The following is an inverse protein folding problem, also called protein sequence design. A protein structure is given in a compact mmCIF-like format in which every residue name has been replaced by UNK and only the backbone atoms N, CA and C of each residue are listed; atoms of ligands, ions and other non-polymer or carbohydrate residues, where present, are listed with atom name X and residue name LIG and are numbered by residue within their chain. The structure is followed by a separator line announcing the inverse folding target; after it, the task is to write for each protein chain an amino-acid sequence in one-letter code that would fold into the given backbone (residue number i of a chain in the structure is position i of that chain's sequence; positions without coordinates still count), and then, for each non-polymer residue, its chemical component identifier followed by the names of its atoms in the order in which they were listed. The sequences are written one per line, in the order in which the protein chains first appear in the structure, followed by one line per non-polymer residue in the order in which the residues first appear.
data_IF_276900904955
#
_entry.id   IF_276900904955
#
_cell.length_a   1.000
_cell.length_b   1.000
_cell.length_c   1.000
_cell.angle_alpha   90.00
_cell.angle_beta   90.00
_cell.angle_gamma   90.00
#
_symmetry.space_group_name_H-M   'P 1'
#
loop_
_entity.id
_entity.type
_entity.pdbx_description
1 polymer ?
#
# COMPACT_ATOMS: atom_id res chain seq x y z
N UNK A 1 12.20 14.35 -5.39
CA UNK A 1 11.60 14.67 -4.05
C UNK A 1 10.24 13.51 -3.34
N UNK A 2 9.93 12.66 -4.27
CA UNK A 2 9.10 12.01 -3.99
C UNK A 2 10.21 10.58 -3.84
N UNK A 3 11.11 10.29 -4.74
CA UNK A 3 11.89 9.31 -4.44
C UNK A 3 12.83 9.27 -3.35
N UNK A 4 13.12 10.29 -2.69
CA UNK A 4 13.87 10.58 -1.87
C UNK A 4 12.99 10.30 -0.33
N UNK A 5 11.79 10.62 0.03
CA UNK A 5 10.82 10.17 0.69
C UNK A 5 10.87 8.46 0.52
N UNK A 6 10.38 8.55 -0.16
CA UNK A 6 9.92 6.94 -0.60
C UNK A 6 11.87 6.05 -0.05
N UNK A 7 12.61 6.26 -0.29
CA UNK A 7 13.94 5.49 0.25
C UNK A 7 13.88 5.96 1.67
N UNK A 8 13.98 6.96 2.60
CA UNK A 8 13.37 7.16 3.39
C UNK A 8 12.65 6.44 4.35
N UNK A 9 11.16 6.29 3.79
CA UNK A 9 10.08 5.30 4.46
C UNK A 9 10.47 3.87 4.31
N UNK A 10 11.31 3.43 2.84
CA UNK A 10 11.63 2.35 2.79
C UNK A 10 12.57 1.98 4.34
N UNK A 11 13.69 3.12 3.99
CA UNK A 11 14.98 2.33 5.40
C UNK A 11 14.28 2.46 6.65
N UNK A 12 13.40 3.22 7.00
CA UNK A 12 13.14 4.17 8.86
C UNK A 12 11.78 3.09 9.08
N UNK A 13 10.90 3.18 7.70
CA UNK A 13 9.41 2.38 8.17
C UNK A 13 8.90 3.57 8.48
N UNK A 14 9.23 4.96 8.70
CA UNK A 14 8.80 6.44 9.00
C UNK A 14 7.55 6.79 7.91
N UNK A 15 6.41 6.97 8.07
CA UNK A 15 5.60 7.26 7.17
C UNK A 15 5.88 8.93 7.14
N UNK A 16 5.65 9.35 5.81
CA UNK A 16 5.23 10.65 5.10
C UNK A 16 3.51 11.07 4.55
N UNK A 17 2.95 11.23 5.00
CA UNK A 17 1.75 11.80 4.85
C UNK A 17 1.97 12.92 3.52
N UNK A 18 0.95 13.50 3.33
CA UNK A 18 0.69 14.54 1.73
C UNK A 18 0.99 15.63 2.27
N UNK A 19 0.75 16.27 3.57
CA UNK A 19 1.19 17.28 4.48
C UNK A 19 2.69 17.63 4.37
N UNK A 20 3.54 16.26 4.88
CA UNK A 20 5.08 16.34 5.01
C UNK A 20 5.47 16.35 3.73
N UNK A 21 4.81 15.94 2.83
CA UNK A 21 5.53 16.22 1.59
C UNK A 21 5.23 17.13 0.91
N UNK A 22 4.36 17.86 0.92
CA UNK A 22 4.09 19.37 0.57
C UNK A 22 5.13 20.26 0.97
N UNK A 23 5.17 20.52 2.44
CA UNK A 23 5.97 21.16 2.91
C UNK A 23 7.42 20.54 2.73
N UNK A 24 7.64 19.84 2.54
CA UNK A 24 9.31 19.56 1.64
C UNK A 24 9.51 20.67 0.08
N UNK A 25 8.22 19.91 -0.38
CA UNK A 25 8.34 20.82 -1.75
C UNK A 25 8.65 22.15 -1.96
N UNK A 26 7.78 22.54 -0.82
CA UNK A 26 7.46 24.31 -0.56
C UNK A 26 8.90 24.60 0.15
N UNK A 27 9.45 24.19 0.64
CA UNK A 27 10.59 24.45 1.42
C UNK A 27 12.28 24.61 0.36
N UNK A 28 11.87 23.56 -1.08
CA UNK A 28 12.59 23.29 -1.58
C UNK A 28 12.30 24.13 -2.58
N UNK A 29 11.16 24.96 -3.02
CA UNK A 29 10.68 26.00 -3.31
C UNK A 29 11.33 27.09 -2.98
N UNK A 30 11.65 27.78 -1.92
CA UNK A 30 11.58 29.10 -1.05
C UNK A 30 10.06 29.25 -0.81
N UNK A 31 9.03 28.66 -0.45
CA UNK A 31 7.86 29.07 -0.61
C UNK A 31 7.33 28.50 0.62
N UNK A 32 7.75 28.72 1.85
CA UNK A 32 7.69 27.73 3.01
C UNK A 32 6.63 28.62 3.72
N UNK A 33 6.35 30.13 3.33
CA UNK A 33 5.56 31.37 4.01
C UNK A 33 3.90 30.70 3.38
N UNK A 34 4.27 30.41 1.90
CA UNK A 34 2.23 29.95 1.92
C UNK A 34 1.98 28.73 2.39
N UNK A 35 2.58 27.88 3.06
CA UNK A 35 2.35 26.95 3.45
C UNK A 35 1.82 26.84 4.91
N UNK A 36 0.66 27.59 5.00
CA UNK A 36 -0.24 27.49 6.56
C UNK A 36 -0.67 26.13 6.49
N UNK A 37 -1.62 25.65 7.96
CA UNK A 37 -2.53 24.48 7.49
C UNK A 37 -3.91 24.61 7.03
N UNK A 38 -4.21 25.69 6.95
CA UNK A 38 -5.53 25.65 5.79
C UNK A 38 -4.98 25.52 4.31
N UNK A 39 -4.53 26.31 4.19
CA UNK A 39 -3.56 25.90 2.10
C UNK A 39 -3.40 24.34 2.13
N UNK A 40 -2.64 24.33 2.90
CA UNK A 40 -1.79 22.38 3.17
C UNK A 40 -3.23 21.51 2.34
N UNK A 41 -4.38 21.58 3.89
CA UNK A 41 -5.61 21.00 3.92
C UNK A 41 -6.30 21.02 2.45
N UNK A 42 -5.92 22.35 1.76
CA UNK A 42 -7.04 22.42 0.58
C UNK A 42 -6.21 21.92 -0.82
N UNK A 43 -4.87 21.59 -0.57
CA UNK A 43 -4.18 21.39 -1.68
C UNK A 43 -4.08 20.01 -1.32
N UNK A 44 -4.10 19.49 -0.23
CA UNK A 44 -4.66 17.54 -0.04
C UNK A 44 -5.77 17.09 -0.33
N UNK A 45 -7.21 17.94 -0.20
CA UNK A 45 -8.28 18.01 -0.41
C UNK A 45 -8.35 18.14 -2.08
N UNK A 46 -7.73 18.90 -2.52
CA UNK A 46 -7.85 18.62 -4.60
C UNK A 46 -6.93 18.01 -5.18
N UNK A 47 -6.24 17.35 -4.67
CA UNK A 47 -5.25 16.27 -5.00
C UNK A 47 -5.99 14.78 -4.88
N UNK A 48 -6.30 14.50 -3.61
CA UNK A 48 -7.51 13.61 -3.75
C UNK A 48 -8.88 13.48 -4.47
N UNK A 49 -9.72 14.54 -4.76
CA UNK A 49 -10.70 15.09 -5.47
C UNK A 49 -10.47 14.86 -6.92
N UNK A 50 -8.48 15.19 -7.12
CA UNK A 50 -8.10 14.86 -8.92
C UNK A 50 -7.99 13.13 -8.76
N UNK A 51 -7.43 12.60 -8.21
CA UNK A 51 -7.36 11.39 -7.72
C UNK A 51 -8.64 10.03 -8.13
N UNK A 52 -9.53 10.81 -7.56
CA UNK A 52 -10.63 10.67 -8.01
C UNK A 52 -11.75 10.56 -9.64
N UNK A 53 -11.20 11.60 -9.89
CA UNK A 53 -11.51 12.36 -10.95
C UNK A 53 -10.63 11.80 -12.66
N UNK A 54 -9.45 11.02 -12.31
CA UNK A 54 -8.56 10.82 -12.69
C UNK A 54 -7.91 9.27 -12.27
N UNK A 55 -9.23 8.59 -12.36
CA UNK A 55 -9.41 6.99 -11.38
C UNK A 55 -8.31 6.41 -12.49
N UNK A 56 -7.27 5.71 -11.70
CA UNK A 56 -6.45 5.16 -12.40
C UNK A 56 -7.34 3.44 -12.70
N UNK A 57 -7.03 2.65 -13.72
CA UNK A 57 -7.23 1.22 -14.28
C UNK A 57 -6.67 0.51 -13.47
N UNK A 58 -7.69 -0.38 -12.90
CA UNK A 58 -6.56 -1.89 -13.02
C UNK A 58 -5.63 -2.48 -13.79
N UNK A 59 -4.19 -2.85 -13.09
CA UNK A 59 -3.43 -2.94 -14.20
C UNK A 59 -4.00 -4.43 -15.14
N UNK A 60 -4.58 -5.29 -14.67
CA UNK A 60 -5.10 -6.37 -15.30
C UNK A 60 -6.96 -6.76 -14.89
N UNK A 61 -7.62 -6.94 -15.54
CA UNK A 61 -8.92 -7.48 -15.20
C UNK A 61 -9.10 -9.15 -14.68
N UNK A 62 -7.70 -9.96 -14.57
CA UNK A 62 -7.64 -11.27 -13.73
C UNK A 62 -7.41 -11.10 -12.06
N UNK A 63 -7.38 -9.52 -11.48
CA UNK A 63 -7.61 -9.03 -10.89
C UNK A 63 -8.83 -9.03 -9.94
N UNK A 64 -9.74 -9.07 -9.91
CA UNK A 64 -11.27 -9.25 -9.90
C UNK A 64 -10.91 -10.41 -9.83
N UNK A 65 -10.54 -11.21 -10.82
CA UNK A 65 -11.09 -12.93 -10.69
C UNK A 65 -10.25 -13.41 -9.45
N UNK A 66 -8.84 -13.18 -9.48
CA UNK A 66 -8.38 -13.88 -8.52
C UNK A 66 -8.91 -13.35 -7.31
N UNK A 67 -9.15 -12.38 -6.95
CA UNK A 67 -9.76 -12.21 -5.59
C UNK A 67 -11.14 -12.51 -5.04
N UNK A 68 -11.75 -12.95 -6.24
CA UNK A 68 -13.48 -14.03 -6.15
C UNK A 68 -13.21 -15.39 -5.68
N UNK A 69 -11.99 -15.78 -6.29
CA UNK A 69 -11.66 -16.83 -6.07
C UNK A 69 -10.90 -17.43 -5.05
N UNK A 70 -10.22 -16.37 -4.47
CA UNK A 70 -9.40 -16.89 -2.94
C UNK A 70 -10.67 -16.72 -2.12
N UNK A 71 -11.80 -15.38 -2.58
CA UNK A 71 -13.17 -15.01 -1.37
C UNK A 71 -13.76 -16.55 -1.52
N UNK A 72 -13.61 -17.44 -2.78
CA UNK A 72 -14.13 -18.58 -3.00
C UNK A 72 -13.63 -19.70 -1.98
N UNK A 73 -12.46 -20.03 -1.85
CA UNK A 73 -11.74 -20.79 -0.81
C UNK A 73 -11.60 -20.38 0.52
N UNK A 74 -12.24 -18.97 0.79
CA UNK A 74 -12.36 -18.64 2.34
C UNK A 74 -11.42 -18.04 2.84
N UNK A 75 -10.52 -17.41 2.08
CA UNK A 75 -9.43 -16.47 2.38
C UNK A 75 -9.61 -15.64 3.12
N UNK A 76 -9.20 -14.95 3.63
CA UNK A 76 -9.23 -13.43 4.31
C UNK A 76 -8.64 -12.55 3.92
N UNK A 77 -8.72 -11.75 3.27
CA UNK A 77 -7.99 -10.92 1.88
C UNK A 77 -8.01 -9.11 2.60
N UNK A 78 -6.83 -9.32 3.43
CA UNK A 78 -6.45 -8.35 3.59
C UNK A 78 -5.45 -6.87 2.97
N UNK A 79 -6.26 -5.59 2.68
CA UNK A 79 -5.31 -4.92 2.27
C UNK A 79 -4.40 -3.85 3.72
N UNK A 80 -2.90 -3.98 2.74
CA UNK A 80 -1.65 -3.22 3.80
C UNK A 80 -1.13 -2.20 3.22
N UNK A 81 -1.06 -0.63 2.84
CA UNK A 81 -0.70 0.12 1.82
C UNK A 81 0.42 1.22 2.43
N UNK A 82 1.34 1.32 2.18
CA UNK A 82 2.14 2.76 2.35
C UNK A 82 1.40 4.16 1.43
N UNK A 83 0.74 4.75 1.84
CA UNK A 83 0.30 5.94 1.20
C UNK A 83 1.24 7.15 1.02
N UNK A 84 1.12 7.99 0.50
CA UNK A 84 2.09 9.05 -0.58
C UNK A 84 1.17 10.49 -0.48
N UNK A 85 0.83 10.70 -1.56
CA UNK A 85 0.14 11.98 -1.94
C UNK A 85 -1.55 11.82 -1.45
N UNK A 86 -1.79 10.73 -2.20
CA UNK A 86 -3.12 9.95 -1.44
C UNK A 86 -3.62 9.40 -0.74
N UNK A 87 -4.68 10.01 0.14
CA UNK A 87 -5.04 9.43 1.92
C UNK A 87 -5.31 8.11 1.77
N UNK A 88 -5.14 7.27 2.57
CA UNK A 88 -6.15 5.67 2.89
C UNK A 88 -7.52 6.26 2.59
N UNK A 89 -8.01 7.19 2.80
CA UNK A 89 -9.84 7.29 2.66
C UNK A 89 -9.87 7.57 1.15
N UNK A 90 -9.07 8.52 0.36
CA UNK A 90 -9.15 8.37 -0.78
C UNK A 90 -9.24 7.35 -1.92
N UNK A 91 -7.88 6.52 -1.39
CA UNK A 91 -7.72 5.39 -2.03
C UNK A 91 -8.77 4.14 -1.86
N UNK A 92 -9.13 4.15 -0.75
CA UNK A 92 -10.40 2.93 -0.33
C UNK A 92 -12.01 3.50 -0.90
N UNK A 93 -12.15 4.51 -1.32
CA UNK A 93 -13.12 5.30 -2.16
C UNK A 93 -12.60 4.62 -3.85
N UNK A 94 -11.47 4.91 -4.07
CA UNK A 94 -10.64 4.56 -5.54
C UNK A 94 -10.96 3.07 -5.57
N UNK A 95 -10.47 2.22 -4.91
CA UNK A 95 -10.94 0.44 -4.93
C UNK A 95 -12.27 0.04 -4.45
N UNK A 96 -13.00 1.16 -3.68
CA UNK A 96 -14.61 0.46 -3.92
C UNK A 96 -14.72 0.69 -5.39
N UNK A 97 -14.37 2.11 -6.34
CA UNK A 97 -15.32 2.28 -7.28
C UNK A 97 -14.49 1.33 -8.59
N UNK A 98 -13.08 0.55 -8.22
CA UNK A 98 -12.84 -0.20 -9.01
C UNK A 98 -13.69 -1.75 -8.98
N UNK A 99 -14.29 -2.22 -7.82
CA UNK A 99 -14.63 -3.31 -7.51
C UNK A 99 -14.11 -4.26 -6.55
N UNK A 100 -12.50 -3.50 -6.19
CA UNK A 100 -12.00 -4.22 -5.22
C UNK A 100 -12.28 -4.43 -4.01
N UNK A 101 -13.10 -3.62 -3.14
CA UNK A 101 -13.16 -3.84 -1.83
C UNK A 101 -14.18 -3.94 -1.56
N UNK A 102 -15.31 -4.64 -2.69
CA UNK A 102 -16.00 -5.93 -1.98
C UNK A 102 -15.58 -7.01 -1.64
N UNK A 103 -14.21 -7.36 -2.12
CA UNK A 103 -13.79 -8.86 -1.80
C UNK A 103 -12.39 -8.37 -0.19
N UNK A 104 -12.15 -7.16 0.21
CA UNK A 104 -11.09 -7.17 1.09
C UNK A 104 -12.18 -6.78 2.99
N UNK A 105 -11.62 -7.69 3.52
CA UNK A 105 -12.17 -7.98 4.64
C UNK A 105 -11.80 -6.95 5.94
N UNK A 106 -9.97 -6.64 5.62
CA UNK A 106 -9.54 -5.72 6.29
C UNK A 106 -8.94 -4.54 5.20
N UNK A 107 -8.58 -3.24 5.43
CA UNK A 107 -7.49 -2.06 4.95
C UNK A 107 -6.94 -1.16 5.91
N UNK A 108 -5.89 -1.17 5.56
CA UNK A 108 -4.79 -0.37 6.25
C UNK A 108 -3.92 0.64 5.57
N UNK A 109 -3.87 1.43 6.08
CA UNK A 109 -3.39 2.46 5.36
C UNK A 109 -2.01 3.34 6.18
N UNK A 110 -1.12 3.77 5.55
CA UNK A 110 -0.07 3.65 6.80
C UNK A 110 0.02 5.64 7.55
N UNK A 111 -0.66 5.87 6.48
CA UNK A 111 -1.25 7.68 7.00
C UNK A 111 -2.27 7.49 7.73
N UNK A 112 -3.17 5.92 8.08
CA UNK A 112 -3.67 6.60 9.19
C UNK A 112 -3.38 5.67 10.70
N UNK A 113 -2.49 5.16 10.61
CA UNK A 113 -1.89 4.26 11.31
C UNK A 113 -0.66 5.01 11.95
N UNK A 114 0.00 5.50 10.64
CA UNK A 114 1.17 6.68 11.39
C UNK A 114 2.63 5.82 11.48
N UNK A 115 2.44 4.67 10.66
CA UNK A 115 3.83 3.79 10.53
C UNK A 115 3.64 2.93 9.23
N UNK A 116 4.95 3.28 8.89
CA UNK A 116 4.97 2.08 7.23
C UNK A 116 5.81 1.26 7.30
N UNK A 117 5.71 0.26 5.91
CA UNK A 117 6.30 -0.83 5.75
C UNK A 117 8.01 -0.10 5.67
N UNK A 118 8.73 -1.02 6.12
CA UNK A 118 9.28 -2.25 6.38
C UNK A 118 9.17 -1.94 7.87
N UNK A 119 8.73 -1.19 9.00
CA UNK A 119 8.56 -1.32 10.62
C UNK A 119 7.73 -2.52 10.82
N UNK A 120 8.12 -3.44 11.64
CA UNK A 120 7.50 -4.50 11.85
C UNK A 120 6.33 -4.50 12.96
N UNK A 121 6.41 -2.84 13.37
CA UNK A 121 5.31 -2.37 14.33
C UNK A 121 3.75 -2.28 13.58
N UNK A 122 4.19 -2.52 11.98
CA UNK A 122 3.05 -2.22 11.08
C UNK A 122 2.32 -3.54 11.25
N UNK A 123 3.18 -4.38 10.82
CA UNK A 123 3.05 -6.14 10.79
C UNK A 123 2.33 -6.28 11.85
N UNK A 124 2.88 -5.96 12.87
CA UNK A 124 2.39 -6.37 14.28
C UNK A 124 1.13 -6.04 14.46
N UNK A 125 1.12 -4.87 14.48
CA UNK A 125 -0.23 -4.14 14.37
C UNK A 125 -1.67 -4.66 13.80
N UNK A 126 -1.48 -5.25 12.21
CA UNK A 126 -2.00 -5.90 11.55
C UNK A 126 -2.56 -7.23 11.73
N UNK A 127 -1.32 -7.72 11.88
CA UNK A 127 -1.76 -9.61 12.52
C UNK A 127 -2.46 -9.10 13.63
N UNK A 128 -2.28 -8.93 14.82
CA UNK A 128 -3.30 -8.62 15.67
C UNK A 128 -4.35 -8.20 15.98
N UNK A 129 -4.87 -7.05 14.99
CA UNK A 129 -6.26 -6.69 14.61
C UNK A 129 -7.05 -7.68 13.69
N UNK A 130 -6.23 -8.49 12.93
CA UNK A 130 -6.75 -9.65 12.20
C UNK A 130 -6.93 -11.14 13.73
N UNK A 131 -6.46 -10.87 14.82
CA UNK A 131 -6.24 -12.23 15.44
C UNK A 131 -5.64 -13.50 14.45
N UNK A 132 -4.35 -13.18 14.22
CA UNK A 132 -3.76 -14.33 13.14
C UNK A 132 -2.08 -14.33 13.77
N UNK A 133 -1.87 -15.49 13.64
CA UNK A 133 0.07 -15.41 13.77
C UNK A 133 0.78 -15.18 12.35
N UNK A 134 2.00 -14.41 12.31
CA UNK A 134 2.44 -13.97 11.31
C UNK A 134 2.45 -15.37 10.03
N UNK A 135 3.03 -16.44 10.63
CA UNK A 135 3.19 -17.61 9.78
C UNK A 135 1.94 -17.78 8.69
N UNK A 136 0.95 -17.45 9.41
CA UNK A 136 -0.21 -18.15 8.66
C UNK A 136 -0.56 -16.44 7.77
N UNK A 137 -0.04 -15.81 7.71
CA UNK A 137 -0.09 -14.98 6.15
C UNK A 137 0.77 -14.40 5.62
N UNK A 138 -0.35 -15.28 4.31
CA UNK A 138 0.72 -14.50 3.08
C UNK A 138 1.15 -13.22 2.45
N UNK A 139 2.43 -12.32 2.82
CA UNK A 139 1.94 -10.98 2.19
C UNK A 139 2.73 -10.97 0.70
N UNK A 140 1.70 -9.98 -0.06
CA UNK A 140 2.19 -10.58 -1.45
C UNK A 140 2.31 -8.53 -1.68
N UNK A 141 3.64 -8.03 -2.35
CA UNK A 141 3.56 -7.09 -2.48
C UNK A 141 5.11 -7.02 -3.89
N UNK A 142 4.83 -5.19 -4.24
CA UNK A 142 5.97 -5.28 -5.28
C UNK A 142 7.30 -4.71 -4.71
N UNK A 143 7.00 -4.47 -3.72
CA UNK A 143 8.20 -3.66 -3.17
C UNK A 143 9.08 -4.56 -2.54
N UNK A 144 10.89 -4.96 -2.76
CA UNK A 144 11.32 -5.81 -1.98
C UNK A 144 11.91 -5.27 -0.66
N UNK A 145 12.01 -4.10 -0.39
CA UNK A 145 12.21 -3.91 1.15
C UNK A 145 11.18 -3.82 1.79
N UNK A 146 10.12 -2.97 1.54
CA UNK A 146 8.83 -2.73 2.73
C UNK A 146 8.00 -3.99 2.63
N UNK A 147 8.05 -4.78 1.08
CA UNK A 147 6.85 -5.97 1.33
C UNK A 147 7.32 -7.23 1.58
N UNK A 148 8.37 -7.54 0.85
CA UNK A 148 9.17 -8.56 0.54
C UNK A 148 9.96 -9.12 1.93
N UNK A 149 11.04 -8.55 2.20
CA UNK A 149 11.88 -8.48 2.96
C UNK A 149 11.13 -7.81 4.60
N UNK A 150 10.39 -6.72 4.35
CA UNK A 150 9.56 -6.66 5.69
C UNK A 150 8.77 -7.74 6.31
N UNK A 151 8.11 -8.48 5.77
CA UNK A 151 6.85 -9.24 5.74
C UNK A 151 8.11 -10.72 6.25
N UNK A 152 9.35 -11.18 5.88
CA UNK A 152 9.88 -12.24 6.52
C UNK A 152 10.69 -11.87 7.63
N UNK A 153 11.26 -11.01 7.36
CA UNK A 153 12.12 -10.33 8.67
C UNK A 153 11.02 -10.38 9.63
N UNK A 154 9.34 -10.19 9.97
CA UNK A 154 8.56 -10.14 10.72
C UNK A 154 8.54 -11.62 10.90
N UNK A 155 8.09 -12.71 9.93
CA UNK A 155 8.07 -14.09 10.53
C UNK A 155 6.52 -14.50 9.59
N UNK A 156 6.48 -13.35 8.39
CA UNK A 156 5.05 -13.77 7.65
C UNK A 156 5.87 -14.50 6.02
N UNK A 157 5.05 -15.37 5.36
CA UNK A 157 5.24 -15.72 4.41
C UNK A 157 4.97 -14.63 3.42
N UNK A 158 6.10 -14.21 2.43
CA UNK A 158 6.22 -13.78 1.49
C UNK A 158 6.78 -14.12 0.08
N UNK A 159 5.56 -12.77 -1.31
CA UNK A 159 5.51 -13.07 -2.76
C UNK A 159 5.88 -12.14 -3.03
N UNK A 160 6.98 -11.42 -4.00
CA UNK A 160 7.12 -10.16 -4.88
C UNK A 160 6.13 -10.60 -5.71
N UNK A 161 5.56 -9.48 -6.30
CA UNK A 161 4.60 -9.77 -7.19
C UNK A 161 5.32 -8.36 -8.36
N UNK A 162 6.33 -9.04 -9.60
CA UNK A 162 6.90 -8.46 -9.83
C UNK A 162 6.62 -8.87 -11.81
N UNK A 163 6.12 -7.50 -12.31
CA UNK A 163 5.26 -7.53 -13.30
C UNK A 163 5.88 -7.32 -14.45
N UNK A 164 7.67 -7.15 -14.12
CA UNK A 164 8.80 -7.10 -14.95
C UNK A 164 9.08 -8.72 -15.26
N UNK A 165 9.39 -8.86 -16.18
CA UNK A 165 9.69 -9.97 -16.83
C UNK A 165 11.46 -10.27 -16.27
N UNK A 166 11.86 -9.50 -15.62
CA UNK A 166 13.66 -9.53 -15.35
C UNK A 166 13.93 -10.77 -14.33
N UNK A 167 13.08 -10.69 -12.99
CA UNK A 167 13.63 -12.24 -12.01
C UNK A 167 12.58 -13.00 -11.68
N UNK A 168 12.61 -14.19 -12.61
CA UNK A 168 12.24 -15.14 -11.81
C UNK A 168 12.73 -16.19 -11.02
N UNK A 169 12.23 -16.14 -9.63
CA UNK A 169 12.58 -17.24 -8.16
C UNK A 169 11.29 -18.11 -7.96
N UNK A 170 11.43 -18.55 -7.23
CA UNK A 170 10.25 -19.65 -6.64
C UNK A 170 9.09 -18.44 -5.95
N UNK A 171 9.79 -17.29 -5.59
CA UNK A 171 9.18 -16.05 -4.29
C UNK A 171 8.83 -15.09 -5.17
N UNK A 172 8.54 -15.28 -6.66
CA UNK A 172 7.96 -14.26 -7.27
C UNK A 172 6.94 -14.83 -8.06
N UNK A 173 5.80 -13.96 -8.47
CA UNK A 173 4.81 -13.82 -9.05
C UNK A 173 4.78 -12.88 -9.80
N UNK A 174 3.83 -13.19 -11.44
CA UNK A 174 3.72 -11.45 -12.49
C UNK A 174 2.44 -11.63 -12.32
N UNK A 175 1.76 -12.69 -11.81
CA UNK A 175 -0.13 -11.76 -11.87
C UNK A 175 -0.64 -12.53 -10.35
N UNK A 176 -1.52 -11.54 -9.80
CA UNK A 176 -1.85 -12.68 -8.65
C UNK A 176 -2.60 -13.49 -9.14
N UNK A 177 -3.08 -14.02 -10.15
CA UNK A 177 -4.05 -15.51 -10.10
C UNK A 177 -2.82 -16.47 -10.24
N UNK A 178 -1.87 -16.10 -10.09
CA UNK A 178 -0.51 -17.49 -9.71
C UNK A 178 -0.72 -17.72 -8.35
N UNK A 179 -1.04 -16.98 -7.29
CA UNK A 179 -1.29 -17.35 -5.89
C UNK A 179 -2.28 -18.21 -5.79
N UNK A 180 -3.52 -18.35 -6.95
CA UNK A 180 -4.24 -19.66 -6.91
C UNK A 180 -3.59 -21.04 -6.80
N UNK A 181 -2.27 -21.24 -7.11
CA UNK A 181 -1.71 -22.38 -7.17
C UNK A 181 -0.98 -22.50 -6.22
N UNK A 182 -0.93 -21.43 -5.26
CA UNK A 182 0.26 -21.52 -4.38
C UNK A 182 -0.62 -21.45 -2.76
N UNK A 183 -1.38 -21.59 -2.44
CA UNK A 183 -2.60 -21.50 -1.77
C UNK A 183 -3.51 -22.71 -1.08
#
# INVERSE_FOLDING_TARGET
IDIEFDKITDLTGRDFNCADRLKLIASKLKKDSYCNEEFLKQLEDNIDQAFLRFLPSLKSDDVIIALEQLKQKNVTICLLSNTGFISGVYMRKALGLLGVMKFVDYSFFSDEIKIAKPNPEIFAFVTRTMGCMPYNVLHVGDNVLADYEGAIKFGMNAVLLNTKETISNSATIHSLSELLVKI
#
